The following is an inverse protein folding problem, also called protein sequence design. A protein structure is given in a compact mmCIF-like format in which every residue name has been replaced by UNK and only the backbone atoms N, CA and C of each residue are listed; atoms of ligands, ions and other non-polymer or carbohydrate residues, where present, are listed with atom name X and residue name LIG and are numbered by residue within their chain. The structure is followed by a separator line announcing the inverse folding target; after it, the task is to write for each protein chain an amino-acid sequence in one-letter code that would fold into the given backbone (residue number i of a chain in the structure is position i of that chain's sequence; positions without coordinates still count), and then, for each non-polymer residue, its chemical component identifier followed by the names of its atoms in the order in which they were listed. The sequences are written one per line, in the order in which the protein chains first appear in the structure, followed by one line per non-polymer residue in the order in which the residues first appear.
data_IF_666653524512
#
_entry.id   IF_666653524512
#
_cell.length_a   1.000
_cell.length_b   1.000
_cell.length_c   1.000
_cell.angle_alpha   90.00
_cell.angle_beta   90.00
_cell.angle_gamma   90.00
#
_symmetry.space_group_name_H-M   'P 1'
#
loop_
_entity.id
_entity.type
_entity.pdbx_description
1 polymer ?
#
# COMPACT_ATOMS: atom_id res chain seq x y z
N UNK A 1 -33.57 9.58 -44.33
CA UNK A 1 -33.52 8.07 -43.67
C UNK A 1 -31.78 7.71 -44.08
N UNK A 2 -31.10 8.09 -43.13
CA UNK A 2 -29.83 8.28 -42.80
C UNK A 2 -29.74 6.96 -41.76
N UNK A 3 -29.12 5.71 -42.45
CA UNK A 3 -28.86 4.88 -41.61
C UNK A 3 -27.32 5.04 -40.48
N UNK A 4 -27.63 4.57 -39.58
CA UNK A 4 -26.57 4.37 -38.70
C UNK A 4 -25.68 3.68 -38.55
N UNK A 5 -24.98 3.30 -39.02
CA UNK A 5 -23.76 2.54 -38.83
C UNK A 5 -23.54 2.32 -37.60
N UNK A 6 -24.00 1.12 -36.81
CA UNK A 6 -23.10 0.60 -35.15
C UNK A 6 -21.90 -0.25 -35.60
N UNK A 7 -20.99 0.38 -34.85
CA UNK A 7 -19.61 -0.21 -34.68
C UNK A 7 -19.84 -1.45 -34.28
N UNK A 8 -19.40 -2.36 -34.95
CA UNK A 8 -19.34 -3.98 -34.52
C UNK A 8 -18.20 -4.10 -33.71
N UNK A 9 -18.46 -5.32 -32.61
CA UNK A 9 -17.13 -5.48 -31.52
C UNK A 9 -15.61 -5.68 -31.94
N UNK A 10 -15.40 -6.21 -33.32
CA UNK A 10 -14.27 -6.23 -34.16
C UNK A 10 -13.79 -5.10 -34.42
N UNK A 11 -14.75 -3.98 -34.91
CA UNK A 11 -13.92 -2.88 -35.52
C UNK A 11 -13.83 -1.95 -34.62
N UNK A 12 -14.32 -2.46 -33.37
CA UNK A 12 -13.90 -1.71 -31.67
C UNK A 12 -12.66 -2.35 -31.75
N UNK A 13 -11.99 -3.29 -31.70
CA UNK A 13 -10.88 -4.38 -31.22
C UNK A 13 -9.85 -3.50 -32.34
N UNK A 14 -10.20 -3.78 -33.11
CA UNK A 14 -9.58 -3.26 -34.44
C UNK A 14 -8.84 -1.40 -34.60
N UNK A 15 -9.96 -0.67 -34.37
CA UNK A 15 -9.82 0.71 -33.88
C UNK A 15 -9.11 0.79 -32.37
N UNK A 16 -8.88 -0.20 -31.25
CA UNK A 16 -8.47 0.25 -30.11
C UNK A 16 -6.90 0.16 -30.30
N UNK A 17 -6.50 -1.09 -31.63
CA UNK A 17 -5.21 -1.82 -32.05
C UNK A 17 -4.27 -0.57 -31.95
N UNK A 18 -5.16 0.35 -33.07
CA UNK A 18 -4.69 1.19 -33.98
C UNK A 18 -4.46 2.37 -33.25
N UNK A 19 -5.30 2.63 -32.32
CA UNK A 19 -5.37 4.47 -31.59
C UNK A 19 -4.25 4.28 -30.60
N UNK A 20 -3.65 3.29 -30.30
CA UNK A 20 -2.67 3.08 -29.23
C UNK A 20 -1.19 4.11 -29.99
N UNK A 21 -1.18 5.02 -30.83
CA UNK A 21 0.25 5.57 -31.47
C UNK A 21 0.08 6.84 -32.09
N UNK A 22 -1.17 7.57 -31.33
CA UNK A 22 -1.38 8.39 -31.53
C UNK A 22 -1.53 9.78 -30.26
N UNK A 23 -0.48 9.60 -29.28
CA UNK A 23 -0.35 10.75 -28.24
C UNK A 23 1.07 11.98 -28.64
N UNK A 24 0.90 12.67 -29.32
CA UNK A 24 1.76 13.56 -29.63
C UNK A 24 2.52 13.83 -28.16
N UNK A 25 4.03 12.95 -28.44
CA UNK A 25 5.08 13.59 -27.32
C UNK A 25 5.92 14.43 -28.63
N UNK A 26 6.10 16.05 -28.01
CA UNK A 26 7.42 16.59 -29.10
C UNK A 26 8.89 15.69 -28.89
N UNK A 27 9.08 16.42 -30.59
CA UNK A 27 10.34 15.84 -31.12
C UNK A 27 11.29 15.76 -29.81
N UNK A 28 12.32 14.30 -29.99
CA UNK A 28 13.86 14.62 -29.36
C UNK A 28 14.04 13.46 -28.61
N UNK A 29 13.35 12.16 -28.18
CA UNK A 29 14.05 10.85 -27.78
C UNK A 29 13.85 9.92 -28.04
N UNK A 30 14.07 8.85 -28.44
CA UNK A 30 14.11 7.56 -29.12
C UNK A 30 13.17 6.95 -28.01
N UNK A 31 12.14 6.44 -28.06
CA UNK A 31 11.51 5.20 -27.77
C UNK A 31 12.37 3.95 -27.39
N UNK A 32 13.17 4.16 -26.42
CA UNK A 32 13.22 2.53 -26.22
C UNK A 32 12.31 1.76 -25.50
N UNK A 33 12.17 0.71 -26.07
CA UNK A 33 10.71 -0.35 -25.55
C UNK A 33 12.15 -0.78 -24.73
N UNK A 34 11.02 -1.10 -23.54
CA UNK A 34 11.04 -1.49 -22.45
C UNK A 34 10.67 -2.82 -22.30
N UNK A 35 12.40 -3.47 -23.07
CA UNK A 35 12.44 -4.63 -23.36
C UNK A 35 12.66 -5.21 -22.16
N UNK A 36 11.99 -5.51 -21.47
CA UNK A 36 12.30 -6.38 -19.92
C UNK A 36 13.47 -7.44 -20.40
N UNK A 37 15.00 -6.94 -20.56
CA UNK A 37 16.17 -8.07 -20.60
C UNK A 37 15.88 -8.91 -19.46
N UNK A 38 14.86 -10.22 -19.90
CA UNK A 38 15.18 -11.49 -18.89
C UNK A 38 16.48 -11.35 -18.51
N UNK A 39 16.87 -11.39 -17.21
CA UNK A 39 18.49 -11.78 -16.93
C UNK A 39 17.74 -13.37 -16.52
N UNK A 40 18.78 -14.12 -17.15
CA UNK A 40 18.62 -15.61 -16.44
C UNK A 40 19.61 -15.76 -15.33
N UNK A 41 19.25 -14.94 -14.42
CA UNK A 41 19.00 -15.32 -12.86
C UNK A 41 17.95 -16.59 -12.68
N UNK A 42 18.38 -17.71 -12.32
CA UNK A 42 17.15 -18.66 -11.96
C UNK A 42 16.79 -17.84 -10.13
N UNK A 43 15.80 -17.15 -10.66
CA UNK A 43 15.04 -16.69 -9.39
C UNK A 43 14.17 -18.01 -8.67
N UNK A 44 15.08 -17.93 -7.54
CA UNK A 44 14.43 -19.51 -6.67
C UNK A 44 13.58 -18.58 -6.37
N UNK A 45 12.00 -19.16 -6.90
CA UNK A 45 10.62 -18.70 -6.77
C UNK A 45 10.48 -19.10 -5.08
N UNK A 46 10.65 -17.96 -4.87
CA UNK A 46 10.63 -17.71 -2.88
C UNK A 46 9.01 -18.14 -2.90
N UNK A 47 9.00 -19.26 -1.77
CA UNK A 47 7.59 -19.34 -1.61
C UNK A 47 6.90 -18.41 -0.52
N UNK A 48 6.05 -17.68 -1.11
CA UNK A 48 5.27 -16.13 -0.24
C UNK A 48 4.70 -17.03 0.84
N UNK A 49 5.15 -15.95 1.92
CA UNK A 49 4.73 -16.18 2.93
C UNK A 49 3.24 -16.04 3.03
N UNK A 50 2.24 -16.94 3.68
CA UNK A 50 0.78 -16.85 3.04
C UNK A 50 0.54 -16.89 4.75
N UNK A 51 1.32 -17.11 5.81
CA UNK A 51 0.81 -16.81 7.38
C UNK A 51 -0.17 -15.72 7.47
N UNK A 52 0.27 -14.89 7.05
CA UNK A 52 -1.27 -13.69 6.94
C UNK A 52 -2.51 -13.79 7.08
N UNK A 53 -3.13 -15.30 6.03
CA UNK A 53 -4.20 -15.38 5.73
C UNK A 53 -4.82 -16.57 6.74
N UNK A 54 -3.95 -17.07 7.50
CA UNK A 54 -4.12 -17.86 8.95
C UNK A 54 -5.41 -16.95 9.62
N UNK A 55 -6.36 -17.75 9.98
CA UNK A 55 -7.53 -17.32 10.71
C UNK A 55 -8.78 -17.06 10.10
N UNK A 56 -8.36 -16.49 8.86
CA UNK A 56 -9.61 -15.75 8.01
C UNK A 56 -10.78 -16.51 8.02
N UNK A 57 -10.79 -17.62 7.86
CA UNK A 57 -11.64 -18.42 7.57
C UNK A 57 -12.52 -19.20 9.09
N UNK A 58 -14.07 -18.88 8.79
CA UNK A 58 -14.90 -18.74 9.99
C UNK A 58 -14.74 -17.48 10.75
N UNK A 59 -14.02 -17.19 10.60
CA UNK A 59 -14.37 -15.26 11.44
C UNK A 59 -14.04 -14.11 10.64
N UNK A 60 -15.32 -13.30 11.70
CA UNK A 60 -14.92 -12.02 10.86
C UNK A 60 -13.61 -10.78 10.41
N UNK A 61 -13.37 -11.43 9.27
CA UNK A 61 -12.28 -10.95 8.35
C UNK A 61 -12.63 -9.47 7.41
N UNK A 62 -11.80 -9.03 7.72
CA UNK A 62 -12.09 -7.82 6.71
C UNK A 62 -10.63 -7.69 6.16
N UNK A 63 -10.30 -7.23 4.65
CA UNK A 63 -9.07 -6.93 4.22
C UNK A 63 -9.54 -5.28 3.44
N UNK A 64 -8.75 -4.17 4.19
CA UNK A 64 -8.77 -2.73 3.89
C UNK A 64 -7.56 -2.84 2.92
N UNK A 65 -8.42 -1.65 1.53
CA UNK A 65 -7.72 -1.54 0.89
C UNK A 65 -7.01 0.24 0.91
N UNK A 66 -6.54 0.45 1.26
CA UNK A 66 -5.50 1.79 1.53
C UNK A 66 -4.25 2.31 0.60
N UNK A 67 -4.51 2.52 -0.41
CA UNK A 67 -3.50 3.22 -1.26
C UNK A 67 -2.84 4.79 -0.63
N UNK A 68 -3.40 5.14 -0.17
CA UNK A 68 -3.26 6.56 0.27
C UNK A 68 -3.08 6.47 1.53
N UNK A 69 -2.22 6.96 2.35
CA UNK A 69 -2.42 7.83 4.19
C UNK A 69 -3.59 8.54 4.33
N UNK A 70 -3.89 9.47 3.74
CA UNK A 70 -5.04 10.10 4.07
C UNK A 70 -5.46 11.16 5.18
N UNK A 71 -3.70 11.71 5.94
CA UNK A 71 -3.86 11.78 7.02
C UNK A 71 -4.31 11.03 8.01
N UNK A 72 -4.37 9.80 8.02
CA UNK A 72 -4.31 8.32 8.82
C UNK A 72 -6.27 8.04 9.10
N UNK A 73 -6.93 8.48 8.57
CA UNK A 73 -8.50 8.16 8.23
C UNK A 73 -8.95 6.75 8.02
N UNK A 74 -7.92 6.53 7.02
CA UNK A 74 -7.68 4.82 6.75
C UNK A 74 -7.85 4.28 7.64
N UNK A 75 -6.48 3.91 8.56
CA UNK A 75 -6.08 3.28 10.23
C UNK A 75 -7.64 4.05 10.82
N UNK A 76 -8.01 4.73 11.18
CA UNK A 76 -9.20 5.39 12.03
C UNK A 76 -10.59 4.07 11.73
N UNK A 77 -10.33 4.33 10.17
CA UNK A 77 -11.88 3.19 9.84
C UNK A 77 -11.16 1.82 10.22
N UNK A 78 -10.23 1.43 10.30
CA UNK A 78 -9.48 0.05 10.96
C UNK A 78 -9.74 0.06 12.14
N UNK A 79 -9.26 0.86 13.18
CA UNK A 79 -9.62 1.48 14.58
C UNK A 79 -11.08 0.89 14.42
N UNK A 80 -11.80 1.78 14.08
CA UNK A 80 -13.44 1.58 14.28
C UNK A 80 -14.15 0.36 14.14
N UNK A 81 -13.32 -0.48 12.85
CA UNK A 81 -13.77 -1.76 12.55
C UNK A 81 -13.53 -2.64 14.06
N UNK A 82 -12.61 -2.75 14.33
CA UNK A 82 -11.83 -3.70 15.30
C UNK A 82 -12.61 -3.38 16.85
N UNK A 83 -12.65 -2.18 17.20
CA UNK A 83 -13.30 -1.20 18.09
C UNK A 83 -14.88 -1.57 18.26
N UNK A 84 -15.91 -1.32 17.05
CA UNK A 84 -17.39 -1.63 16.97
C UNK A 84 -17.17 -3.22 17.42
N UNK A 85 -16.69 -4.29 16.99
CA UNK A 85 -16.69 -5.26 17.07
C UNK A 85 -16.76 -5.84 18.48
N UNK A 86 -15.70 -5.15 18.98
CA UNK A 86 -15.62 -5.33 20.77
C UNK A 86 -16.97 -4.90 21.63
N UNK A 87 -17.23 -3.58 21.13
CA UNK A 87 -17.90 -2.59 22.46
C UNK A 87 -19.28 -3.22 21.87
N UNK A 88 -19.98 -3.54 20.66
CA UNK A 88 -21.05 -3.89 20.17
C UNK A 88 -21.31 -5.57 20.42
N UNK A 89 -20.65 -6.12 20.10
CA UNK A 89 -20.66 -8.18 19.89
C UNK A 89 -19.90 -8.76 20.93
N UNK A 90 -19.29 -8.23 21.64
CA UNK A 90 -17.79 -8.68 22.55
C UNK A 90 -17.38 -9.63 21.82
N UNK A 91 -16.67 -9.16 20.61
CA UNK A 91 -15.99 -10.09 19.79
C UNK A 91 -14.50 -9.09 19.39
N UNK A 92 -13.76 -9.84 19.79
CA UNK A 92 -11.83 -9.47 19.28
C UNK A 92 -11.35 -10.34 18.64
N UNK A 93 -9.98 -10.42 18.95
CA UNK A 93 -9.16 -11.05 18.21
C UNK A 93 -8.77 -12.33 19.11
N UNK A 94 -8.71 -13.61 18.48
CA UNK A 94 -8.78 -13.90 16.95
C UNK A 94 -10.29 -13.93 16.13
N UNK A 95 -11.14 -14.13 16.96
CA UNK A 95 -12.67 -14.17 16.53
C UNK A 95 -12.78 -12.92 15.31
N UNK A 96 -12.28 -11.54 15.34
CA UNK A 96 -12.19 -10.39 14.38
C UNK A 96 -10.92 -10.35 13.84
N UNK A 97 -10.88 -9.72 12.69
CA UNK A 97 -9.53 -9.92 12.11
C UNK A 97 -9.57 -8.89 10.87
N UNK A 98 -8.61 -7.80 11.33
CA UNK A 98 -8.34 -6.84 10.21
C UNK A 98 -6.72 -7.14 9.59
N UNK A 99 -7.09 -6.63 8.01
CA UNK A 99 -5.57 -7.07 6.95
C UNK A 99 -5.53 -5.50 6.53
N UNK A 100 -4.55 -4.57 6.64
CA UNK A 100 -4.22 -3.65 5.66
C UNK A 100 -3.00 -3.70 5.17
N UNK A 101 -3.86 -3.38 3.74
CA UNK A 101 -2.52 -3.11 2.26
C UNK A 101 -1.89 -2.31 2.22
N UNK A 102 -0.42 -2.02 2.49
CA UNK A 102 0.41 -1.47 2.31
C UNK A 102 1.05 -1.18 0.23
N UNK A 103 0.36 -0.36 -0.03
CA UNK A 103 1.00 -0.05 -1.52
C UNK A 103 0.90 1.16 -1.93
N UNK A 104 1.06 1.67 -2.93
CA UNK A 104 0.93 2.92 -3.86
C UNK A 104 1.60 4.24 -2.99
N UNK A 105 0.97 4.81 -2.22
CA UNK A 105 1.55 5.88 -1.12
C UNK A 105 1.45 5.36 -0.03
N UNK A 106 1.21 4.42 0.43
CA UNK A 106 0.85 3.95 2.03
C UNK A 106 2.55 3.00 1.71
N UNK A 107 3.35 2.72 0.89
CA UNK A 107 4.47 2.02 1.20
C UNK A 107 5.21 2.30 2.29
N UNK A 108 5.44 3.83 2.19
CA UNK A 108 6.29 5.11 3.37
C UNK A 108 5.87 4.28 4.59
N UNK A 109 4.34 4.20 5.36
CA UNK A 109 4.31 3.33 6.66
C UNK A 109 4.77 2.48 6.88
N UNK A 110 5.29 1.11 6.17
CA UNK A 110 5.98 0.40 5.94
C UNK A 110 7.17 0.50 7.00
N UNK A 111 8.04 1.50 6.89
CA UNK A 111 9.06 1.71 7.63
C UNK A 111 9.37 2.25 8.66
N UNK A 112 10.37 1.90 9.39
CA UNK A 112 10.63 2.95 10.68
C UNK A 112 11.08 3.98 10.29
N UNK A 113 11.52 5.27 11.69
CA UNK A 113 11.83 7.08 11.92
C UNK A 113 12.92 6.98 10.83
N UNK A 114 13.73 5.75 11.32
CA UNK A 114 15.11 5.70 10.34
C UNK A 114 15.32 5.90 8.59
N UNK A 115 14.63 5.28 8.32
CA UNK A 115 13.98 5.39 7.15
C UNK A 115 13.22 6.63 6.31
N UNK A 116 12.13 7.03 7.15
CA UNK A 116 11.76 8.24 6.80
C UNK A 116 12.79 9.10 7.25
N UNK A 117 13.38 9.79 7.77
CA UNK A 117 14.44 10.33 8.07
C UNK A 117 15.51 10.50 6.08
N UNK A 118 15.79 9.16 6.35
CA UNK A 118 16.81 9.16 5.37
C UNK A 118 15.83 9.70 3.66
N UNK A 119 15.11 8.96 3.68
CA UNK A 119 14.49 9.22 2.18
C UNK A 119 13.49 10.25 2.13
N UNK A 120 13.04 10.76 3.18
CA UNK A 120 12.18 12.41 3.30
C UNK A 120 10.69 11.50 2.82
N UNK A 121 10.32 10.79 3.49
CA UNK A 121 9.09 10.11 3.29
C UNK A 121 8.36 10.56 4.09
N UNK A 122 8.50 11.85 4.80
CA UNK A 122 7.43 12.87 5.01
C UNK A 122 6.49 13.90 4.05
N UNK A 123 7.70 14.29 3.30
CA UNK A 123 7.37 14.86 2.13
C UNK A 123 6.75 14.51 0.55
N UNK A 124 7.27 12.81 0.99
CA UNK A 124 6.49 12.09 -0.32
C UNK A 124 5.06 11.77 0.03
N UNK A 125 4.82 11.55 1.33
CA UNK A 125 3.45 11.43 1.63
C UNK A 125 2.72 12.51 2.25
N UNK A 126 3.24 13.30 2.05
CA UNK A 126 2.65 14.96 2.48
C UNK A 126 2.29 14.71 3.90
N UNK A 127 3.07 14.09 4.62
CA UNK A 127 2.72 14.19 6.02
C UNK A 127 3.47 15.02 7.00
N UNK A 128 2.83 15.63 7.74
CA UNK A 128 3.20 17.26 8.87
C UNK A 128 3.35 16.28 9.86
N UNK A 129 4.69 16.51 10.41
CA UNK A 129 5.07 16.61 12.16
C UNK A 129 4.27 17.46 13.06
N UNK A 130 3.73 17.18 13.74
CA UNK A 130 2.29 17.87 14.42
C UNK A 130 2.92 18.90 15.55
N UNK A 131 4.18 18.34 16.02
CA UNK A 131 4.97 19.49 17.12
C UNK A 131 5.77 20.37 16.16
N UNK A 132 6.06 20.10 15.39
CA UNK A 132 7.31 20.67 14.08
C UNK A 132 6.54 21.77 13.20
N UNK A 133 5.50 21.12 12.85
CA UNK A 133 4.54 21.88 11.78
C UNK A 133 5.13 21.15 9.95
N UNK A 134 5.71 21.07 10.31
CA UNK A 134 7.49 20.75 9.26
C UNK A 134 7.14 19.43 8.17
N UNK A 135 7.35 19.25 7.35
CA UNK A 135 7.46 17.75 7.00
C UNK A 135 7.86 16.28 7.48
N UNK A 136 7.33 16.02 8.19
CA UNK A 136 7.87 14.78 9.13
C UNK A 136 8.93 13.85 8.54
N UNK A 137 9.74 14.07 9.79
CA UNK A 137 11.24 13.10 9.32
C UNK A 137 11.22 11.76 10.14
N UNK A 138 9.98 11.68 11.11
CA UNK A 138 10.02 10.20 11.23
C UNK A 138 8.56 9.47 10.64
N UNK A 139 8.22 8.20 11.24
CA UNK A 139 7.13 7.61 10.67
C UNK A 139 5.73 8.20 11.95
N UNK A 140 5.04 8.84 11.67
CA UNK A 140 4.14 9.68 12.36
C UNK A 140 2.77 8.54 12.25
N UNK A 141 2.63 7.93 11.46
CA UNK A 141 1.78 6.57 12.10
C UNK A 141 2.15 5.31 12.60
N UNK A 142 3.10 5.18 12.79
CA UNK A 142 3.81 4.14 13.59
C UNK A 142 3.38 3.55 14.65
N UNK A 143 3.79 4.76 15.73
CA UNK A 143 3.70 5.29 17.03
C UNK A 143 3.11 6.58 17.02
N UNK A 144 1.71 6.26 18.03
CA UNK A 144 0.82 7.69 18.46
C UNK A 144 1.85 8.74 19.37
N UNK A 145 2.47 9.74 18.80
CA UNK A 145 3.10 10.89 20.09
C UNK A 145 1.89 11.47 20.28
N UNK A 146 1.96 11.53 21.66
CA UNK A 146 1.27 12.51 22.44
C UNK A 146 -0.41 11.71 22.90
N UNK A 147 -0.69 10.28 22.10
CA UNK A 147 -1.90 9.78 22.21
C UNK A 147 -2.86 10.19 20.95
N UNK A 148 -2.05 10.39 19.84
CA UNK A 148 -2.96 11.36 18.25
C UNK A 148 -2.49 10.59 17.63
N UNK A 149 -2.74 10.37 16.03
CA UNK A 149 -1.88 10.06 14.51
C UNK A 149 -2.32 10.90 14.33
N UNK A 150 -1.38 11.55 13.68
CA UNK A 150 -1.99 12.41 12.43
C UNK A 150 -3.00 12.76 11.55
N UNK A 151 -3.79 13.21 11.95
CA UNK A 151 -5.22 13.25 11.02
C UNK A 151 -5.43 14.22 9.93
N UNK A 152 -6.45 14.87 9.32
CA UNK A 152 -6.69 16.36 8.32
C UNK A 152 -6.39 17.48 9.21
N UNK A 153 -6.05 18.43 9.00
CA UNK A 153 -5.79 19.89 9.04
C UNK A 153 -6.84 20.23 10.29
N UNK A 154 -7.90 19.76 10.10
CA UNK A 154 -9.17 19.85 10.92
C UNK A 154 -9.54 18.86 12.51
N UNK A 155 -8.78 17.37 12.21
CA UNK A 155 -9.13 16.46 12.89
C UNK A 155 -8.00 15.58 13.50
N UNK A 156 -7.57 15.25 14.75
CA UNK A 156 -6.96 14.87 15.35
C UNK A 156 -7.49 12.67 15.67
N UNK A 157 -7.09 12.03 14.99
CA UNK A 157 -7.14 10.86 14.39
C UNK A 157 -6.68 10.29 16.40
N UNK A 158 -6.97 9.44 17.09
CA UNK A 158 -6.80 8.67 18.52
C UNK A 158 -5.76 7.68 18.43
N UNK A 159 -4.96 7.76 19.34
CA UNK A 159 -3.49 6.85 19.05
C UNK A 159 -3.91 5.49 18.89
N UNK A 160 -4.73 4.81 19.51
CA UNK A 160 -5.17 3.53 19.42
C UNK A 160 -5.56 3.18 17.29
N UNK A 161 -5.15 3.92 16.74
CA UNK A 161 -5.00 3.96 15.91
C UNK A 161 -3.71 3.92 14.83
N UNK A 162 -2.85 4.44 15.43
CA UNK A 162 -1.67 4.16 15.12
C UNK A 162 -1.40 2.82 14.56
N UNK A 163 -0.22 2.16 13.58
CA UNK A 163 0.25 1.28 13.41
C UNK A 163 0.45 0.17 14.42
N UNK A 164 1.20 0.05 15.66
CA UNK A 164 2.06 -0.21 16.24
C UNK A 164 0.33 -0.92 17.79
N UNK A 165 -0.60 0.26 17.90
CA UNK A 165 -1.89 -0.19 18.56
C UNK A 165 -2.52 -1.00 17.76
N UNK A 166 -2.89 -0.47 16.54
CA UNK A 166 -3.57 -1.53 15.45
C UNK A 166 -2.78 -3.26 15.58
N UNK A 167 -1.66 -3.01 15.21
CA UNK A 167 -1.04 -4.50 15.52
C UNK A 167 -1.34 -5.31 16.60
N UNK A 168 -0.95 -4.71 18.16
CA UNK A 168 -1.63 -5.33 19.30
C UNK A 168 -2.98 -5.74 19.55
N UNK A 169 -4.10 -5.30 18.90
CA UNK A 169 -4.99 -5.94 18.75
C UNK A 169 -5.90 -6.63 17.39
N UNK A 170 -4.75 -6.96 16.90
CA UNK A 170 -4.59 -8.14 16.15
C UNK A 170 -4.70 -7.64 14.42
N UNK A 171 -4.25 -6.71 13.89
CA UNK A 171 -4.44 -6.06 13.10
C UNK A 171 -3.11 -6.48 12.33
N UNK A 172 -3.60 -7.44 11.11
CA UNK A 172 -2.20 -7.09 10.44
C UNK A 172 -1.88 -6.52 9.03
N UNK A 173 -0.65 -6.13 8.95
CA UNK A 173 0.17 -5.14 7.58
C UNK A 173 0.50 -5.86 6.47
N UNK A 174 -0.05 -6.07 5.49
CA UNK A 174 1.43 -6.77 4.30
C UNK A 174 1.60 -5.09 3.13
N UNK A 175 2.75 -5.59 2.70
CA UNK A 175 3.45 -4.79 1.92
C UNK A 175 3.95 -5.31 1.10
N UNK A 176 2.76 -4.78 -0.19
CA UNK A 176 3.37 -4.78 -1.85
C UNK A 176 4.83 -5.28 -2.35
N UNK A 177 4.99 -6.10 -2.52
CA UNK A 177 6.75 -6.30 -3.12
C UNK A 177 7.14 -5.21 -4.78
N UNK A 178 5.69 -5.39 -5.07
CA UNK A 178 5.81 -4.45 -6.50
C UNK A 178 6.35 -3.46 -6.10
N UNK A 179 5.34 -2.97 -5.14
CA UNK A 179 5.23 -1.51 -5.41
C UNK A 179 6.24 -1.17 -4.15
N UNK A 180 6.84 -2.01 -2.95
CA UNK A 180 7.91 -1.67 -2.78
C UNK A 180 9.23 -1.92 -3.91
N UNK A 181 9.38 -2.32 -4.72
CA UNK A 181 10.48 -2.35 -5.87
C UNK A 181 10.52 -0.83 -6.73
N UNK A 182 8.92 -0.09 -7.17
CA UNK A 182 8.52 0.34 -7.88
C UNK A 182 9.32 2.36 -6.73
N UNK A 183 9.08 1.77 -5.71
CA UNK A 183 9.57 2.75 -4.85
C UNK A 183 10.69 2.99 -4.81
N UNK A 184 11.97 1.68 -4.46
CA UNK A 184 12.88 1.51 -4.44
C UNK A 184 13.95 2.29 -5.63
N UNK A 185 13.17 2.01 -6.93
CA UNK A 185 13.81 2.71 -8.35
C UNK A 185 13.52 4.18 -8.28
N UNK A 186 12.14 4.48 -7.75
CA UNK A 186 12.16 6.03 -8.06
C UNK A 186 12.79 6.16 -7.01
N UNK A 187 13.41 6.04 -5.92
CA UNK A 187 14.57 6.97 -4.52
C UNK A 187 16.08 6.61 -5.48
N UNK A 188 16.20 5.70 -5.94
CA UNK A 188 17.33 5.43 -6.87
C UNK A 188 17.61 6.54 -7.97
N UNK A 189 16.55 6.73 -8.63
CA UNK A 189 16.63 8.10 -9.48
C UNK A 189 16.60 9.42 -8.99
N UNK A 190 16.19 9.23 -7.90
CA UNK A 190 15.92 10.34 -7.55
C UNK A 190 17.18 11.17 -6.49
N UNK A 191 17.44 10.32 -5.96
CA UNK A 191 19.05 10.22 -4.71
C UNK A 191 20.51 9.77 -6.23
N UNK A 192 20.29 9.68 -7.11
CA UNK A 192 21.76 8.71 -7.86
C UNK A 192 22.40 7.97 -7.24
N UNK A 193 21.51 7.35 -6.37
CA UNK A 193 21.46 5.82 -6.04
C UNK A 193 21.60 4.74 -6.55
N UNK A 194 22.04 3.27 -5.72
CA UNK A 194 21.71 2.33 -7.10
C UNK A 194 20.65 1.48 -5.90
N UNK A 195 19.32 1.19 -6.58
CA UNK A 195 17.91 0.74 -6.22
C UNK A 195 18.17 -0.34 -5.09
N UNK A 196 19.35 -1.51 -5.69
CA UNK A 196 19.37 -2.72 -5.23
C UNK A 196 19.57 -2.46 -3.62
N UNK A 197 20.85 -1.37 -3.37
CA UNK A 197 21.21 -0.79 -1.55
C UNK A 197 20.39 -0.17 -1.48
N UNK A 198 19.53 0.55 -2.20
CA UNK A 198 18.26 1.31 -1.54
C UNK A 198 17.83 0.33 -0.83
N UNK A 199 16.85 -0.88 -1.72
CA UNK A 199 16.23 -1.92 -1.54
C UNK A 199 16.60 -2.58 -0.06
N UNK A 200 18.09 -2.99 0.05
CA UNK A 200 18.56 -3.91 1.28
C UNK A 200 18.27 -3.10 2.29
N UNK A 201 18.77 -1.61 2.63
CA UNK A 201 18.78 -0.40 3.12
C UNK A 201 16.75 -0.32 4.15
N UNK A 202 15.57 -0.58 2.93
CA UNK A 202 14.85 -0.32 3.59
C UNK A 202 14.26 -1.75 4.42
N UNK A 203 14.63 -2.63 3.80
CA UNK A 203 14.26 -3.90 3.99
C UNK A 203 14.72 -4.12 5.51
N UNK A 204 16.17 -4.16 5.85
CA UNK A 204 16.50 -3.51 6.74
C UNK A 204 15.65 -2.71 7.89
N UNK A 205 15.08 -1.90 7.48
CA UNK A 205 14.38 -0.98 8.26
C UNK A 205 12.44 -1.44 8.27
N UNK A 206 12.02 -2.10 8.13
CA UNK A 206 10.36 -2.76 7.72
C UNK A 206 10.21 -2.43 9.25
N UNK A 207 9.08 -1.90 9.80
CA UNK A 207 8.42 -2.17 10.80
C UNK A 207 8.34 -3.72 11.34
N UNK A 208 7.84 -4.22 12.41
CA UNK A 208 7.89 -5.48 13.10
C UNK A 208 6.49 -5.59 12.29
N UNK A 209 6.51 -7.24 12.44
CA UNK A 209 5.33 -8.23 11.95
C UNK A 209 4.20 -7.27 10.58
N UNK A 210 5.15 -6.51 9.55
CA UNK A 210 4.52 -6.31 8.54
C UNK A 210 5.15 -7.55 7.47
N UNK A 211 4.12 -8.02 6.39
CA UNK A 211 4.46 -9.16 5.84
C UNK A 211 4.35 -8.55 4.63
N UNK A 212 5.76 -8.95 3.60
CA UNK A 212 5.63 -8.61 2.27
C UNK A 212 5.20 -10.06 1.71
N UNK A 213 4.11 -9.39 0.65
CA UNK A 213 3.29 -10.28 -0.39
C UNK A 213 3.49 -9.85 -1.75
N UNK A 214 3.68 -10.74 -3.00
CA UNK A 214 4.42 -10.69 -4.15
C UNK A 214 3.55 -9.47 -4.79
N UNK A 215 2.39 -9.44 -4.67
CA UNK A 215 1.87 -8.60 -5.49
C UNK A 215 0.60 -8.10 -4.20
N UNK A 216 -0.15 -6.56 -4.31
CA UNK A 216 -1.59 -6.31 -3.88
C UNK A 216 -2.55 -7.14 -4.24
N UNK A 217 -2.77 -7.00 -6.02
CA UNK A 217 -3.93 -7.29 -6.73
C UNK A 217 -4.12 -9.24 -6.24
N UNK A 218 -3.46 -9.62 -5.91
CA UNK A 218 -2.89 -11.12 -5.82
C UNK A 218 -3.47 -11.30 -4.17
N UNK A 219 -2.86 -10.56 -3.35
CA UNK A 219 -3.58 -10.30 -2.00
C UNK A 219 -4.66 -10.17 -1.40
N UNK A 220 -5.26 -9.59 -2.02
CA UNK A 220 -7.05 -8.95 -2.50
C UNK A 220 -7.84 -10.78 -2.71
N UNK A 221 -7.23 -10.89 -3.72
CA UNK A 221 -7.68 -12.15 -3.68
C UNK A 221 -7.71 -13.52 -3.58
N UNK A 222 -6.57 -13.65 -2.52
CA UNK A 222 -6.37 -14.94 -1.67
C UNK A 222 -7.01 -14.61 -0.68
N UNK A 223 -7.02 -13.09 0.14
CA UNK A 223 -7.86 -13.05 1.20
C UNK A 223 -9.56 -13.00 0.82
N UNK A 224 -10.15 -12.52 -0.33
CA UNK A 224 -11.39 -12.74 -0.68
C UNK A 224 -11.87 -14.36 -0.62
N UNK A 225 -10.32 -15.17 -1.43
CA UNK A 225 -11.06 -16.63 -1.48
C UNK A 225 -10.99 -17.14 0.24
N UNK A 226 -10.14 -16.92 0.88
CA UNK A 226 -10.25 -17.40 2.31
C UNK A 226 -11.10 -17.12 3.30
N UNK A 227 -12.23 -16.17 2.38
CA UNK A 227 -13.26 -15.56 3.43
C UNK A 227 -13.17 -14.09 3.87
N UNK A 228 -12.03 -13.32 3.60
CA UNK A 228 -12.52 -12.06 3.49
C UNK A 228 -13.41 -10.70 3.32
N UNK A 229 -13.87 -9.88 4.06
CA UNK A 229 -14.32 -9.09 3.20
C UNK A 229 -13.69 -8.40 2.55
N UNK A 230 -14.26 -7.49 1.52
CA UNK A 230 -13.09 -6.37 1.09
C UNK A 230 -13.84 -4.69 1.50
N UNK A 231 -13.48 -3.84 1.64
CA UNK A 231 -13.36 -2.53 1.87
C UNK A 231 -12.21 -1.56 1.25
N UNK A 232 -12.47 -0.71 0.43
CA UNK A 232 -11.70 0.15 -0.14
C UNK A 232 -11.86 1.88 0.77
N UNK A 233 -10.42 2.13 1.38
CA UNK A 233 -10.68 3.52 1.95
C UNK A 233 -9.37 4.64 1.02
N UNK A 234 -10.39 5.26 0.12
CA UNK A 234 -9.95 6.59 -0.49
C UNK A 234 -9.43 7.64 0.79
#
# INVERSE_FOLDING_TARGET
MQHQNGTTRRGFVERVASGALAIGVGAGAPATAFAATASDDTAVALKPDTSWLNGIKGNHAQIFDMPAPNGAFPLFHVRNYMQTYKDSYGLTYPHVLSIVSLYGMTVPLAFNDKAWAKYGFGAATQSTDRATKASAVRNVFAIAEGGIVPGSAAIDIPGDASISALQSVGTRFILCNNAFNFWTMRLAAGMGGNAKDIRADLEANILPHITIVPAMVIAFNQAQAAGASYMYLA
#
